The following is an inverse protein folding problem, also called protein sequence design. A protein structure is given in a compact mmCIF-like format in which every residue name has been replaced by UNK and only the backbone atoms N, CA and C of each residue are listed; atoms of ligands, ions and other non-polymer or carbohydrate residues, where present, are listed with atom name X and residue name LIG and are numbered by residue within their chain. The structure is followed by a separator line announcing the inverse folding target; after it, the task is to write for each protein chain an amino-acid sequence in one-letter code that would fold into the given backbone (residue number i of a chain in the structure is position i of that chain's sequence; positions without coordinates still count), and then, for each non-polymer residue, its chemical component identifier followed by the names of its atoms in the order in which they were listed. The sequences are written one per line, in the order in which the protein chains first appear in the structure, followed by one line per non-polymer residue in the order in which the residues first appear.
data_IF_264519334070
#
_entry.id   IF_264519334070
#
_cell.length_a   1.000
_cell.length_b   1.000
_cell.length_c   1.000
_cell.angle_alpha   90.00
_cell.angle_beta   90.00
_cell.angle_gamma   90.00
#
_symmetry.space_group_name_H-M   'P 1'
#
loop_
_entity.id
_entity.type
_entity.pdbx_description
1 polymer ?
#
# COMPACT_ATOMS: atom_id res chain seq x y z
N UNK A 1 -30.59 -1.19 12.37
CA UNK A 1 -31.28 -1.87 11.14
C UNK A 1 -30.38 -2.90 10.64
N UNK A 2 -31.44 -4.00 10.20
CA UNK A 2 -31.05 -5.68 9.75
C UNK A 2 -29.92 -5.91 9.73
N UNK A 3 -29.68 -5.00 7.94
CA UNK A 3 -28.28 -5.10 7.04
C UNK A 3 -26.90 -5.54 8.21
N UNK A 4 -27.31 -4.02 9.08
CA UNK A 4 -25.93 -3.48 9.70
C UNK A 4 -25.65 -4.95 10.84
N UNK A 5 -26.57 -5.28 11.56
CA UNK A 5 -26.64 -6.32 12.50
C UNK A 5 -26.18 -7.66 11.79
N UNK A 6 -26.77 -8.07 10.88
CA UNK A 6 -26.12 -8.94 9.79
C UNK A 6 -24.90 -9.01 9.15
N UNK A 7 -24.38 -7.86 8.46
CA UNK A 7 -22.70 -7.60 8.58
C UNK A 7 -22.21 -7.58 9.56
N UNK A 8 -22.27 -7.32 10.37
CA UNK A 8 -21.19 -7.27 11.89
C UNK A 8 -20.91 -8.53 12.44
N UNK A 9 -22.36 -9.68 11.67
CA UNK A 9 -22.03 -11.11 12.36
C UNK A 9 -20.76 -11.96 11.11
N UNK A 10 -20.58 -11.53 10.26
CA UNK A 10 -19.84 -11.81 8.94
C UNK A 10 -18.64 -11.84 9.56
N UNK A 11 -17.95 -13.20 9.38
CA UNK A 11 -16.60 -12.72 9.95
C UNK A 11 -15.45 -12.03 8.50
N UNK A 12 -14.90 -11.72 8.26
CA UNK A 12 -13.91 -10.60 7.65
C UNK A 12 -12.90 -10.99 8.29
N UNK A 13 -11.54 -11.05 6.98
CA UNK A 13 -9.94 -10.97 7.53
C UNK A 13 -9.22 -9.53 7.72
N UNK A 14 -10.23 -8.53 7.95
CA UNK A 14 -9.40 -7.26 8.25
C UNK A 14 -10.05 -7.54 10.01
N UNK A 15 -8.72 -6.44 10.26
CA UNK A 15 -9.23 -5.88 11.95
C UNK A 15 -10.32 -4.71 11.82
N UNK A 16 -10.14 -3.82 10.96
CA UNK A 16 -11.21 -2.64 11.10
C UNK A 16 -11.05 -2.12 9.89
N UNK A 17 -12.26 -1.82 9.55
CA UNK A 17 -12.51 -0.97 8.02
C UNK A 17 -11.33 0.50 7.93
N UNK A 18 -11.24 0.94 9.09
CA UNK A 18 -10.42 2.28 9.47
C UNK A 18 -8.81 1.99 8.83
N UNK A 19 -8.44 0.92 9.39
CA UNK A 19 -6.81 0.23 10.01
C UNK A 19 -6.45 -0.79 8.26
N UNK A 20 -7.86 -0.58 7.48
CA UNK A 20 -7.50 -1.85 6.74
C UNK A 20 -5.78 -1.74 6.00
N UNK A 21 -6.09 -0.60 4.95
CA UNK A 21 -4.90 -0.43 4.37
C UNK A 21 -3.30 -0.10 5.07
N UNK A 22 -3.69 0.71 6.06
CA UNK A 22 -2.10 0.26 7.37
C UNK A 22 -1.80 -0.74 7.30
N UNK A 23 -2.54 -1.86 8.11
CA UNK A 23 -2.46 -3.30 8.55
C UNK A 23 -2.05 -4.31 7.42
N UNK A 24 -2.16 -3.51 6.03
CA UNK A 24 -1.99 -4.64 4.80
C UNK A 24 -0.10 -4.11 4.78
N UNK A 25 -0.20 -2.49 4.69
CA UNK A 25 1.44 -2.11 4.57
C UNK A 25 2.66 -2.90 5.58
N UNK A 26 1.85 -2.79 6.98
CA UNK A 26 2.47 -3.16 8.13
C UNK A 26 2.39 -4.57 7.65
N UNK A 27 1.70 -5.78 7.41
CA UNK A 27 2.15 -7.03 6.73
C UNK A 27 2.94 -7.12 5.88
N UNK A 28 3.27 -5.85 4.78
CA UNK A 28 4.30 -6.02 3.72
C UNK A 28 5.17 -5.84 4.04
N UNK A 29 5.54 -4.97 4.94
CA UNK A 29 6.93 -4.57 5.82
C UNK A 29 7.24 -5.30 6.41
N UNK A 30 6.62 -6.05 7.16
CA UNK A 30 7.30 -7.38 7.86
C UNK A 30 7.22 -8.64 7.18
N UNK A 31 7.03 -8.88 6.05
CA UNK A 31 7.04 -9.80 5.44
C UNK A 31 8.20 -9.46 4.42
N UNK A 32 8.33 -8.56 3.81
CA UNK A 32 9.63 -7.82 2.68
C UNK A 32 10.42 -6.83 3.28
N UNK A 33 11.11 -6.91 4.60
CA UNK A 33 11.39 -5.65 4.89
C UNK A 33 12.89 -5.80 4.67
N UNK A 34 13.37 -6.62 3.59
CA UNK A 34 14.91 -6.64 3.23
C UNK A 34 14.85 -6.03 1.65
N UNK A 35 13.80 -5.89 1.05
CA UNK A 35 13.33 -5.56 -0.09
C UNK A 35 12.66 -3.92 -0.18
N UNK A 36 11.85 -3.73 1.21
CA UNK A 36 10.85 -2.52 0.52
C UNK A 36 11.06 -1.84 2.06
N UNK A 37 10.89 -0.67 2.69
CA UNK A 37 10.34 -0.11 3.12
C UNK A 37 9.12 0.83 2.86
N UNK A 38 8.10 1.02 4.11
CA UNK A 38 7.17 1.21 4.47
C UNK A 38 6.92 3.02 4.71
N UNK A 39 6.54 3.61 4.20
CA UNK A 39 5.82 5.42 5.17
C UNK A 39 4.64 5.57 4.88
N UNK A 40 3.95 6.25 6.17
CA UNK A 40 2.84 6.45 6.73
C UNK A 40 2.63 7.80 6.35
N UNK A 41 1.72 8.20 5.84
CA UNK A 41 0.64 9.97 6.24
C UNK A 41 1.95 10.89 5.51
N UNK A 42 1.84 10.51 4.39
CA UNK A 42 1.39 9.73 3.34
C UNK A 42 1.72 8.48 3.26
N UNK A 43 0.78 7.01 3.01
CA UNK A 43 1.15 5.70 2.58
C UNK A 43 1.98 5.86 1.32
N UNK A 44 3.22 5.02 1.55
CA UNK A 44 4.13 4.77 0.27
C UNK A 44 4.61 3.35 0.47
N UNK A 45 5.07 2.76 -0.83
CA UNK A 45 5.81 1.54 -0.49
C UNK A 45 7.00 2.02 -1.19
N UNK A 46 8.34 1.70 -0.62
CA UNK A 46 9.44 2.24 -1.34
C UNK A 46 10.57 1.34 -1.45
N UNK A 47 11.70 1.43 -2.46
CA UNK A 47 12.45 0.17 -2.60
C UNK A 47 13.60 0.33 -1.01
N UNK A 48 13.75 -0.32 -0.84
CA UNK A 48 14.80 -0.34 0.80
C UNK A 48 16.15 0.69 0.26
N UNK A 49 16.80 -0.11 -0.98
CA UNK A 49 17.95 0.93 -1.50
C UNK A 49 17.61 2.29 -2.00
N UNK A 50 16.38 2.83 -2.44
CA UNK A 50 16.48 4.46 -2.44
C UNK A 50 16.40 5.62 -1.76
N UNK A 51 16.81 6.12 -2.12
CA UNK A 51 17.05 7.00 -3.61
C UNK A 51 18.18 6.44 -4.48
N UNK A 52 18.32 6.14 -5.37
CA UNK A 52 19.61 5.59 -6.29
C UNK A 52 20.17 6.36 -7.36
N UNK A 53 21.69 6.88 -6.95
CA UNK A 53 21.76 7.85 -8.03
C UNK A 53 21.92 7.60 -9.37
N UNK A 54 22.00 8.49 -10.32
CA UNK A 54 22.36 8.04 -11.78
C UNK A 54 20.86 7.32 -12.58
N UNK A 55 20.19 6.83 -12.16
CA UNK A 55 18.77 6.57 -11.94
C UNK A 55 17.44 7.18 -12.10
N UNK A 56 16.92 6.77 -13.03
CA UNK A 56 15.00 7.68 -13.26
C UNK A 56 14.03 6.77 -12.18
N UNK A 57 13.49 7.75 -11.74
CA UNK A 57 13.17 6.52 -10.61
C UNK A 57 11.45 6.97 -11.31
N UNK A 58 10.71 5.44 -10.74
CA UNK A 58 9.78 4.72 -11.59
C UNK A 58 8.42 5.34 -10.25
N UNK A 59 7.69 5.72 -10.21
CA UNK A 59 6.55 5.79 -9.23
C UNK A 59 5.20 5.56 -9.66
N UNK A 60 4.73 4.92 -9.08
CA UNK A 60 3.21 4.70 -9.73
C UNK A 60 2.19 4.11 -8.44
N UNK A 61 1.26 4.12 -8.81
CA UNK A 61 0.08 3.90 -7.71
C UNK A 61 -1.11 3.96 -8.09
N UNK A 62 -2.14 3.40 -7.57
CA UNK A 62 -3.94 3.17 -7.47
C UNK A 62 -4.34 3.07 -5.96
N UNK A 63 -5.80 2.88 -6.39
CA UNK A 63 -6.54 2.56 -5.68
C UNK A 63 -6.51 0.80 -4.60
N UNK A 64 -6.27 0.94 -3.40
CA UNK A 64 -5.95 0.02 -2.21
C UNK A 64 -7.38 -1.28 -3.18
N UNK A 65 -6.92 -2.47 -3.05
CA UNK A 65 -7.90 -3.30 -3.30
C UNK A 65 -7.59 -3.96 -4.69
N UNK A 66 -6.85 -3.74 -5.57
CA UNK A 66 -5.75 -4.06 -6.57
C UNK A 66 -4.78 -4.98 -6.45
N UNK A 67 -4.59 -5.38 -5.05
CA UNK A 67 -3.11 -6.09 -4.81
C UNK A 67 -2.91 -7.41 -5.64
N UNK A 68 -1.55 -7.87 -6.00
CA UNK A 68 -0.46 -6.73 -5.77
C UNK A 68 -0.25 -5.81 -6.58
N UNK A 69 -1.14 -5.15 -7.54
CA UNK A 69 -0.61 -4.11 -8.20
C UNK A 69 -0.17 -3.15 -7.55
N UNK A 70 0.78 -2.46 -8.34
CA UNK A 70 1.71 -1.63 -8.05
C UNK A 70 2.60 -1.79 -6.64
N UNK A 71 2.23 -1.59 -5.41
CA UNK A 71 2.87 -2.05 -4.29
C UNK A 71 3.41 -3.66 -4.48
N UNK A 72 3.11 -4.49 -4.94
CA UNK A 72 3.47 -5.40 -5.25
C UNK A 72 5.16 -5.89 -6.33
N UNK A 73 5.13 -4.62 -6.81
CA UNK A 73 6.07 -4.19 -8.12
C UNK A 73 7.19 -3.49 -7.91
N UNK A 74 7.01 -2.92 -6.39
CA UNK A 74 8.24 -2.24 -5.82
C UNK A 74 9.44 -3.33 -5.50
N UNK A 75 10.29 -2.92 -6.47
CA UNK A 75 11.60 -3.82 -6.01
C UNK A 75 12.93 -3.14 -7.55
N UNK A 76 13.97 -4.33 -7.00
CA UNK A 76 14.60 -4.11 -7.46
C UNK A 76 14.42 -4.56 -9.15
N UNK A 77 14.78 -3.64 -10.40
CA UNK A 77 14.53 -3.81 -11.76
C UNK A 77 13.20 -3.23 -12.18
N UNK A 78 12.65 -2.93 -10.84
CA UNK A 78 10.79 -2.75 -10.70
C UNK A 78 10.89 -1.42 -10.59
N UNK A 79 9.63 -1.04 -9.90
CA UNK A 79 9.59 0.13 -9.47
C UNK A 79 10.34 0.73 -8.03
N UNK A 80 10.21 2.21 -8.36
CA UNK A 80 10.86 2.70 -6.75
C UNK A 80 10.33 2.85 -5.92
N UNK A 81 8.89 3.27 -6.47
CA UNK A 81 7.92 3.45 -5.08
C UNK A 81 6.35 3.58 -5.78
N UNK A 82 5.82 3.01 -4.93
CA UNK A 82 4.32 3.05 -5.08
C UNK A 82 3.42 3.73 -4.10
N UNK A 83 2.52 3.96 -4.49
CA UNK A 83 1.63 4.79 -3.55
C UNK A 83 0.05 4.42 -3.50
N UNK A 84 -0.39 3.78 -2.54
CA UNK A 84 -1.63 3.16 -2.37
C UNK A 84 -2.45 4.29 -1.96
N UNK A 85 -3.65 4.33 -2.95
CA UNK A 85 -4.56 4.97 -2.49
C UNK A 85 -5.44 4.25 -1.02
N UNK A 86 -6.37 5.11 -0.81
CA UNK A 86 -8.13 4.16 0.02
C UNK A 86 -8.28 3.10 -0.74
N UNK A 87 -9.18 2.14 -0.42
CA UNK A 87 -9.49 0.82 -0.80
C UNK A 87 -10.35 1.74 -1.69
N UNK A 88 -10.29 0.97 -3.46
CA UNK A 88 -10.75 1.33 -4.43
C UNK A 88 -10.73 3.36 -4.85
N UNK A 89 -10.15 3.86 -4.39
CA UNK A 89 -9.39 5.56 -4.27
C UNK A 89 -8.25 5.67 -4.51
N UNK A 90 -7.98 6.32 -5.58
CA UNK A 90 -7.06 6.72 -6.16
C UNK A 90 -5.96 7.41 -5.19
N UNK A 91 -4.99 7.54 -4.96
CA UNK A 91 -3.74 8.17 -4.15
C UNK A 91 -3.87 9.62 -4.47
N UNK A 92 -3.64 10.61 -3.72
CA UNK A 92 -3.59 12.19 -3.68
C UNK A 92 -2.30 12.40 -4.28
N UNK A 93 -2.13 13.81 -4.78
CA UNK A 93 -1.07 14.39 -4.87
C UNK A 93 -0.14 14.51 -4.16
N UNK A 94 -0.35 14.72 -3.24
CA UNK A 94 1.15 15.02 -2.06
C UNK A 94 1.52 13.82 -1.72
N UNK A 95 0.73 12.32 -1.74
CA UNK A 95 1.13 11.12 -1.82
C UNK A 95 2.07 10.60 -2.90
N UNK A 96 2.13 10.89 -4.06
CA UNK A 96 2.47 11.12 -5.17
C UNK A 96 4.43 11.88 -5.37
N UNK A 97 4.03 13.50 -4.57
CA UNK A 97 4.98 13.83 -4.78
C UNK A 97 5.91 13.77 -3.94
#
# INVERSE_FOLDING_TARGET
MAEAAVTTRLKKLINTPETEVKDALAGMAAAHGDLIRVEYDPNVIIRKDAPRKGKVGLVSGGGSGHEPMHGGYVGRGMLDAACPGAVFTSPTPDQMA
#
